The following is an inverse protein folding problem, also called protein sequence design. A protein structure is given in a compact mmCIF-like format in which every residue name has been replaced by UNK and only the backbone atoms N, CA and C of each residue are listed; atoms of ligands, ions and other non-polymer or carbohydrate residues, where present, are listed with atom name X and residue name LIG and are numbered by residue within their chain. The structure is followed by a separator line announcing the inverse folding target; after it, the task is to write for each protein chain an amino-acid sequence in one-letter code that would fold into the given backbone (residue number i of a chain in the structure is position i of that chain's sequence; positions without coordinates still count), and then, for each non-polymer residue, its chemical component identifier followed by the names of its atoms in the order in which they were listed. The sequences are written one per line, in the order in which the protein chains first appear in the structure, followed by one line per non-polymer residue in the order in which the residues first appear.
data_IF_074938191753
#
_entry.id   IF_074938191753
#
_cell.length_a   1.000
_cell.length_b   1.000
_cell.length_c   1.000
_cell.angle_alpha   90.00
_cell.angle_beta   90.00
_cell.angle_gamma   90.00
#
_symmetry.space_group_name_H-M   'P 1'
#
loop_
_entity.id
_entity.type
_entity.pdbx_description
1 polymer ?
#
# COMPACT_ATOMS: atom_id res chain seq x y z
N UNK A 1 11.44 -13.63 -15.54
CA UNK A 1 10.65 -13.44 -16.03
C UNK A 1 9.84 -12.68 -13.93
N UNK A 2 9.82 -11.00 -14.14
CA UNK A 2 9.53 -9.91 -13.52
C UNK A 2 8.31 -10.68 -12.48
N UNK A 3 8.12 -11.13 -11.41
CA UNK A 3 6.66 -11.58 -11.07
C UNK A 3 6.74 -10.87 -9.29
N UNK A 4 6.29 -9.97 -8.90
CA UNK A 4 6.19 -9.41 -7.65
C UNK A 4 4.80 -9.18 -7.08
N UNK A 5 4.37 -9.90 -5.87
CA UNK A 5 2.55 -10.25 -5.01
C UNK A 5 2.74 -8.95 -4.23
N UNK A 6 1.86 -8.54 -3.98
CA UNK A 6 1.67 -7.53 -3.11
C UNK A 6 1.05 -7.93 -2.22
N UNK A 7 1.01 -8.38 -1.03
CA UNK A 7 -0.06 -8.95 0.33
C UNK A 7 -0.14 -7.53 1.13
N UNK A 8 -1.50 -7.33 1.16
CA UNK A 8 -1.60 -6.07 2.06
C UNK A 8 -2.92 -6.64 3.83
N UNK A 9 -2.57 -6.37 4.71
CA UNK A 9 -3.46 -6.48 5.93
C UNK A 9 -3.65 -4.82 6.22
N UNK A 10 -4.91 -4.64 6.90
CA UNK A 10 -5.04 -3.23 7.07
C UNK A 10 -5.84 -3.32 8.85
N UNK A 11 -5.83 -2.65 10.13
CA UNK A 11 -6.67 -2.79 10.97
C UNK A 11 -6.85 -0.60 11.12
N UNK A 12 -7.94 -0.97 11.91
CA UNK A 12 -8.55 0.37 12.27
C UNK A 12 -7.82 0.99 13.69
N UNK A 13 -6.95 2.34 13.87
CA UNK A 13 -6.78 2.52 15.04
C UNK A 13 -7.62 3.81 15.46
N UNK A 14 -8.10 3.02 17.18
CA UNK A 14 -9.26 3.99 17.79
C UNK A 14 -8.54 4.84 18.70
N UNK A 15 -7.23 4.47 18.97
CA UNK A 15 -6.65 6.02 19.93
C UNK A 15 -5.87 7.02 19.17
N UNK A 16 -5.73 6.79 17.79
CA UNK A 16 -5.51 7.73 16.85
C UNK A 16 -6.32 8.30 16.03
N UNK A 17 -8.13 7.77 16.11
CA UNK A 17 -8.98 8.26 15.52
C UNK A 17 -10.01 9.16 16.68
N UNK A 18 -10.33 10.61 15.75
CA UNK A 18 -10.86 11.60 16.11
C UNK A 18 -12.80 10.98 15.45
N UNK A 19 -13.29 10.12 15.93
CA UNK A 19 -14.22 10.14 15.20
C UNK A 19 -15.37 10.94 15.00
N UNK A 20 -15.77 11.78 16.14
CA UNK A 20 -16.83 12.98 16.00
C UNK A 20 -15.95 14.56 15.46
N UNK A 21 -14.58 14.11 15.09
CA UNK A 21 -14.32 15.61 13.83
C UNK A 21 -13.94 14.77 12.29
N UNK A 22 -14.69 13.52 12.07
CA UNK A 22 -14.71 12.65 10.87
C UNK A 22 -12.95 12.19 10.53
N UNK A 23 -11.88 11.88 11.28
CA UNK A 23 -10.85 11.18 11.58
C UNK A 23 -10.99 9.82 12.23
N UNK A 24 -10.31 9.13 11.05
CA UNK A 24 -10.67 7.62 11.21
C UNK A 24 -8.74 7.17 10.80
N UNK A 25 -8.56 6.83 11.53
CA UNK A 25 -6.97 6.65 11.41
C UNK A 25 -7.18 4.95 11.26
N UNK A 26 -5.86 4.66 10.58
CA UNK A 26 -5.65 2.73 10.12
C UNK A 26 -4.25 2.89 9.95
N UNK A 27 -3.69 1.54 10.26
CA UNK A 27 -2.88 1.12 9.82
C UNK A 27 -2.87 0.14 8.83
N UNK A 28 -1.53 0.06 7.80
CA UNK A 28 -1.35 -0.90 6.96
C UNK A 28 -0.31 -1.48 7.10
N UNK A 29 -0.41 -2.51 6.87
CA UNK A 29 0.80 -3.65 6.82
C UNK A 29 0.89 -3.95 5.16
N UNK A 30 2.28 -3.88 4.61
CA UNK A 30 2.60 -4.88 3.25
C UNK A 30 3.68 -5.30 3.29
N UNK A 31 3.79 -6.68 2.51
CA UNK A 31 4.46 -7.43 2.22
C UNK A 31 4.43 -7.80 0.41
N UNK A 32 5.67 -7.26 0.14
CA UNK A 32 6.28 -7.33 -0.96
C UNK A 32 7.19 -8.63 -1.30
N UNK A 33 6.67 -9.66 -2.10
CA UNK A 33 7.17 -10.58 -2.38
C UNK A 33 8.03 -10.90 -3.84
N UNK A 34 9.23 -10.71 -3.87
CA UNK A 34 9.98 -11.32 -5.39
C UNK A 34 9.42 -12.62 -6.20
N UNK A 35 8.58 -13.45 -6.36
CA UNK A 35 8.16 -14.45 -7.10
C UNK A 35 9.01 -15.05 -8.39
N UNK A 36 9.79 -13.42 -8.81
CA UNK A 36 10.32 -13.53 -10.23
C UNK A 36 12.07 -14.31 -10.02
N UNK A 37 12.78 -14.61 -11.25
CA UNK A 37 13.95 -15.12 -11.72
C UNK A 37 15.11 -14.26 -11.11
N UNK A 38 15.03 -12.77 -10.57
CA UNK A 38 15.67 -11.92 -10.91
C UNK A 38 15.70 -11.19 -9.56
N UNK A 39 16.19 -10.13 -8.79
CA UNK A 39 16.30 -9.40 -8.24
C UNK A 39 15.47 -7.66 -8.90
N UNK A 40 14.56 -7.33 -7.60
CA UNK A 40 13.91 -6.00 -8.22
C UNK A 40 14.14 -4.62 -7.20
N UNK A 41 14.44 -3.78 -7.54
CA UNK A 41 14.34 -2.74 -6.74
C UNK A 41 12.95 -1.80 -6.95
N UNK A 42 12.56 -1.61 -5.31
CA UNK A 42 11.19 -0.77 -5.44
C UNK A 42 11.69 0.74 -5.92
N UNK A 43 11.54 1.43 -6.56
CA UNK A 43 11.94 3.16 -6.89
C UNK A 43 11.05 4.24 -6.31
N UNK A 44 9.76 4.09 -6.82
CA UNK A 44 8.57 4.63 -6.15
C UNK A 44 7.07 4.05 -6.25
N UNK A 45 5.59 4.68 -5.50
CA UNK A 45 4.53 4.47 -4.84
C UNK A 45 3.83 5.36 -5.59
N UNK A 46 2.39 4.79 -6.36
CA UNK A 46 1.72 5.55 -6.37
C UNK A 46 0.01 5.11 -5.96
N UNK A 47 -0.33 5.73 -4.69
CA UNK A 47 -1.60 5.33 -4.28
C UNK A 47 -2.52 5.84 -4.85
N UNK A 48 -4.01 5.62 -4.85
CA UNK A 48 -5.02 5.97 -4.90
C UNK A 48 -6.24 5.70 -4.06
N UNK A 49 -6.72 6.48 -3.01
CA UNK A 49 -7.17 6.41 -1.88
C UNK A 49 -8.62 6.84 -2.33
N UNK A 50 -9.68 5.78 -2.09
CA UNK A 50 -11.03 6.65 -2.23
C UNK A 50 -12.06 6.26 -1.13
N UNK A 51 -12.47 7.49 -0.76
CA UNK A 51 -12.64 7.59 0.86
C UNK A 51 -14.57 7.01 0.60
N UNK A 52 -15.46 6.67 1.38
CA UNK A 52 -16.94 6.14 1.65
C UNK A 52 -17.73 7.14 0.75
N UNK A 53 -17.83 8.64 0.59
CA UNK A 53 -18.41 9.33 -0.33
C UNK A 53 -17.30 9.51 -1.92
N UNK A 54 -17.01 8.38 -2.16
CA UNK A 54 -16.64 8.37 -3.96
C UNK A 54 -15.41 9.14 -4.31
N UNK A 55 -15.04 9.85 -2.53
CA UNK A 55 -13.99 11.45 -3.35
C UNK A 55 -12.25 10.52 -3.49
N UNK A 56 -12.12 10.73 -4.47
CA UNK A 56 -10.36 9.89 -4.62
C UNK A 56 -9.24 10.93 -4.64
N UNK A 57 -8.33 10.70 -3.94
CA UNK A 57 -7.40 11.04 -3.62
C UNK A 57 -5.90 10.38 -4.43
N UNK A 58 -4.90 10.83 -4.74
CA UNK A 58 -3.88 10.16 -5.57
C UNK A 58 -2.56 10.76 -4.61
N UNK A 59 -1.97 10.01 -3.97
CA UNK A 59 -0.32 10.00 -3.65
C UNK A 59 0.77 9.21 -4.62
N UNK A 60 2.02 10.27 -5.10
CA UNK A 60 2.58 9.43 -5.53
C UNK A 60 4.24 9.68 -4.64
N UNK A 61 4.87 9.45 -4.95
CA UNK A 61 6.54 9.56 -3.80
C UNK A 61 7.68 8.39 -4.27
N UNK A 62 8.46 8.65 -3.68
CA UNK A 62 10.05 7.95 -4.03
C UNK A 62 9.83 6.87 -2.84
N UNK A 63 9.98 5.42 -3.24
CA UNK A 63 10.21 4.56 -2.22
C UNK A 63 9.13 4.42 -1.14
N UNK A 64 9.00 3.77 -0.37
CA UNK A 64 8.40 3.63 0.53
C UNK A 64 9.04 3.52 2.02
N UNK A 65 8.14 4.35 2.91
CA UNK A 65 8.66 4.79 4.27
C UNK A 65 10.00 5.12 4.37
N UNK A 66 10.76 6.02 3.34
CA UNK A 66 11.61 6.88 3.27
C UNK A 66 13.01 5.55 2.37
N UNK A 67 12.71 4.29 2.22
CA UNK A 67 13.36 3.44 1.50
C UNK A 67 13.33 2.80 0.20
N UNK A 68 14.33 2.83 -0.64
CA UNK A 68 13.97 2.09 -1.85
C UNK A 68 14.69 0.56 -2.11
N UNK A 69 13.82 -0.27 -1.25
CA UNK A 69 14.27 -1.81 -0.91
C UNK A 69 14.71 -2.46 -2.43
N UNK A 70 15.97 -2.93 -2.44
CA UNK A 70 16.17 -4.47 -3.37
C UNK A 70 15.80 -5.73 -2.74
N UNK A 71 14.69 -6.54 -3.41
CA UNK A 71 14.06 -7.87 -3.37
C UNK A 71 15.00 -8.95 -4.21
N UNK A 72 15.70 -9.66 -3.36
CA UNK A 72 16.28 -10.64 -4.42
C UNK A 72 15.27 -12.05 -4.56
N UNK A 73 15.50 -12.64 -5.47
CA UNK A 73 14.54 -13.76 -6.00
C UNK A 73 14.68 -14.81 -4.75
N UNK A 74 13.20 -14.70 -4.52
CA UNK A 74 12.33 -15.69 -3.61
C UNK A 74 12.29 -14.94 -2.44
N UNK A 75 12.87 -13.68 -1.99
CA UNK A 75 13.23 -13.50 -0.69
C UNK A 75 11.56 -12.40 -1.25
N UNK A 76 11.60 -11.40 0.61
CA UNK A 76 10.31 -10.57 0.40
C UNK A 76 10.98 -8.86 1.61
N UNK A 77 9.97 -8.02 1.33
CA UNK A 77 10.18 -6.90 2.05
C UNK A 77 9.14 -6.64 2.66
N UNK A 78 9.07 -6.39 4.07
CA UNK A 78 7.86 -6.14 5.20
C UNK A 78 7.65 -4.28 5.54
N UNK A 79 6.56 -3.67 5.34
CA UNK A 79 6.71 -2.53 5.79
C UNK A 79 4.89 -2.19 6.64
N UNK A 80 5.08 -1.09 7.40
CA UNK A 80 3.96 -0.72 7.77
C UNK A 80 4.17 0.90 8.14
N UNK A 81 2.95 1.09 7.64
CA UNK A 81 2.27 2.74 7.29
C UNK A 81 1.00 2.68 8.07
N UNK A 82 0.18 4.40 8.04
CA UNK A 82 -0.91 4.66 8.34
C UNK A 82 -1.73 5.65 7.44
N UNK A 83 -2.92 5.60 7.53
CA UNK A 83 -3.32 6.67 6.75
C UNK A 83 -5.18 7.47 7.63
N UNK A 84 -4.79 8.75 6.78
CA UNK A 84 -6.70 8.77 7.70
C UNK A 84 -7.08 9.48 6.84
N UNK A 85 -8.27 8.79 6.92
CA UNK A 85 -9.84 9.21 6.32
C UNK A 85 -10.53 9.88 6.56
N UNK A 86 -11.55 10.30 6.18
CA UNK A 86 -12.69 11.38 6.48
C UNK A 86 -13.94 10.48 6.80
N UNK A 87 -13.68 9.75 6.33
CA UNK A 87 -14.85 8.28 6.22
C UNK A 87 -14.46 7.13 7.19
N UNK A 88 -15.50 6.33 7.52
CA UNK A 88 -15.37 5.00 8.43
C UNK A 88 -14.95 4.17 7.78
N UNK A 89 -15.35 4.08 6.15
CA UNK A 89 -14.69 3.21 4.92
C UNK A 89 -14.14 3.76 4.02
N UNK A 90 -13.19 3.09 3.54
CA UNK A 90 -12.44 3.85 2.44
C UNK A 90 -11.61 2.26 1.48
N UNK A 91 -11.22 2.61 0.22
CA UNK A 91 -10.57 1.52 -0.51
C UNK A 91 -9.12 2.13 -0.89
N UNK A 92 -7.95 1.58 -0.20
CA UNK A 92 -6.84 1.68 -1.04
C UNK A 92 -6.50 0.74 -2.40
N UNK A 93 -5.81 1.51 -3.26
CA UNK A 93 -5.35 0.65 -4.31
C UNK A 93 -3.86 1.23 -4.82
N UNK A 94 -3.19 0.63 -5.94
CA UNK A 94 -2.12 1.53 -6.66
C UNK A 94 -0.92 0.54 -7.14
N UNK A 95 0.23 0.95 -7.04
CA UNK A 95 1.44 0.43 -7.92
C UNK A 95 2.59 0.91 -7.51
N UNK A 96 3.80 -0.21 -7.30
CA UNK A 96 5.13 0.15 -7.05
C UNK A 96 5.80 0.51 -9.11
N UNK A 97 6.50 1.48 -9.02
CA UNK A 97 7.02 1.40 -10.33
C UNK A 97 8.76 0.62 -9.56
N UNK A 98 8.97 -0.47 -10.22
CA UNK A 98 10.47 -1.31 -9.98
C UNK A 98 11.18 -0.96 -10.95
N UNK A 99 12.60 -2.26 -10.83
CA UNK A 99 13.47 -1.58 -11.86
C UNK A 99 14.23 -3.39 -11.65
N UNK A 100 14.40 -4.14 -12.14
CA UNK A 100 14.70 -5.30 -12.66
C UNK A 100 16.79 -5.24 -12.56
N UNK A 101 17.20 -6.24 -11.70
CA UNK A 101 18.33 -6.15 -11.91
C UNK A 101 19.08 -6.06 -13.73
N UNK A 102 18.38 -6.76 -14.42
CA UNK A 102 18.44 -6.58 -15.80
C UNK A 102 18.35 -4.81 -16.59
N UNK A 103 17.86 -4.02 -15.40
CA UNK A 103 17.47 -2.89 -16.12
C UNK A 103 15.97 -2.58 -16.54
N UNK A 104 15.29 -3.55 -16.15
CA UNK A 104 13.80 -3.74 -17.03
C UNK A 104 12.70 -2.68 -15.73
N UNK A 105 12.74 -1.91 -16.54
CA UNK A 105 11.54 -1.03 -15.34
C UNK A 105 10.27 -1.75 -15.21
N UNK A 106 8.96 -2.29 -14.51
CA UNK A 106 8.07 -2.51 -14.38
C UNK A 106 7.52 -2.41 -13.28
N UNK A 107 5.85 -1.97 -13.24
CA UNK A 107 4.97 -2.08 -12.43
C UNK A 107 4.46 -3.80 -11.12
N UNK A 108 5.01 -3.28 -9.80
CA UNK A 108 3.79 -4.24 -9.66
C UNK A 108 2.80 -3.44 -9.01
N UNK A 109 1.50 -4.39 -8.94
CA UNK A 109 0.47 -3.88 -8.84
C UNK A 109 -0.10 -4.13 -7.27
N UNK A 110 -0.42 -2.81 -6.35
CA UNK A 110 -1.12 -3.18 -5.16
C UNK A 110 -2.61 -3.55 -5.05
N UNK A 111 -3.43 -4.64 -4.91
CA UNK A 111 -4.59 -4.84 -5.06
C UNK A 111 -5.29 -3.97 -4.02
N UNK A 112 -6.49 -3.70 -4.45
CA UNK A 112 -7.66 -2.84 -3.91
C UNK A 112 -7.92 -3.68 -2.58
N UNK A 113 -7.60 -3.04 -1.48
CA UNK A 113 -7.94 -3.16 -0.06
C UNK A 113 -8.58 -2.28 1.07
N UNK A 114 -9.82 -2.92 1.65
CA UNK A 114 -10.48 -2.26 2.65
C UNK A 114 -9.98 -1.33 3.68
N UNK A 115 -10.26 0.01 4.26
CA UNK A 115 -9.78 0.57 5.11
C UNK A 115 -11.50 0.45 5.64
N UNK A 116 -11.47 0.29 7.16
CA UNK A 116 -12.68 0.04 7.10
C UNK A 116 -12.81 0.06 9.33
N UNK A 117 -13.95 0.52 9.70
CA UNK A 117 -14.06 0.71 10.58
C UNK A 117 -14.96 -0.82 11.48
N UNK A 118 -14.79 -1.49 12.41
CA UNK A 118 -14.86 -2.57 12.57
C UNK A 118 -16.88 -2.65 12.67
N UNK A 119 -17.59 -3.20 11.79
CA UNK A 119 -18.68 -3.64 11.79
C UNK A 119 -19.38 -2.36 11.03
N UNK A 120 -18.43 -1.16 10.18
CA UNK A 120 -19.29 -0.43 9.04
C UNK A 120 -19.75 -0.65 8.05
N UNK A 121 -19.39 -2.20 7.17
CA UNK A 121 -19.54 -2.51 6.85
C UNK A 121 -20.98 -3.96 6.53
N UNK A 122 -21.53 -3.91 6.22
CA UNK A 122 -22.87 -4.68 5.82
C UNK A 122 -23.49 -5.52 4.74
#
# INVERSE_FOLDING_TARGET
MNHIVVLVTSEYLPRQSEPGQGKYAFAYHIRIENHGTEAAKLLSRHWIITDGNSRVKEVRGPGVVGETPRIDAGDHYEYSSSAILETEAGTMEGSYQMISDSGEMFNADIPPFLLAVPGAIH
#
